data_IF_100706163782
#
_entry.id   IF_100706163782
#
_cell.length_a   1.000
_cell.length_b   1.000
_cell.length_c   1.000
_cell.angle_alpha   90.00
_cell.angle_beta   90.00
_cell.angle_gamma   90.00
#
_symmetry.space_group_name_H-M   'P 1'
#
loop_
_entity.id
_entity.type
_entity.pdbx_description
1 polymer ?
#
# COMPACT_ATOMS: atom_id res chain seq x y z
N UNK A 1 -10.47 -10.16 26.70
CA UNK A 1 -10.57 -10.39 24.91
C UNK A 1 -9.63 -9.87 24.62
N UNK A 2 -8.66 -10.32 24.14
CA UNK A 2 -7.87 -9.84 23.55
C UNK A 2 -8.57 -9.60 21.44
N UNK A 3 -8.07 -8.49 21.32
CA UNK A 3 -8.76 -8.10 20.15
C UNK A 3 -7.55 -7.54 19.03
N UNK A 4 -6.67 -8.11 19.07
CA UNK A 4 -5.59 -8.30 18.30
C UNK A 4 -6.33 -8.96 16.59
N UNK A 5 -6.12 -8.45 15.91
CA UNK A 5 -6.76 -8.75 14.25
C UNK A 5 -5.88 -9.84 13.72
N UNK A 6 -6.34 -10.93 13.12
CA UNK A 6 -5.49 -11.71 12.63
C UNK A 6 -4.81 -10.75 11.16
N UNK A 7 -3.83 -11.69 10.88
CA UNK A 7 -3.32 -10.99 9.69
C UNK A 7 -3.97 -11.37 8.27
N UNK A 8 -4.80 -12.09 7.85
CA UNK A 8 -5.86 -12.33 6.92
C UNK A 8 -6.66 -10.70 7.09
N UNK A 9 -7.32 -10.54 8.00
CA UNK A 9 -8.32 -9.03 8.54
C UNK A 9 -7.52 -8.16 7.92
N UNK A 10 -6.36 -7.86 8.69
CA UNK A 10 -5.33 -6.66 7.95
C UNK A 10 -4.70 -6.54 6.77
N UNK A 11 -4.99 -7.58 6.24
CA UNK A 11 -4.74 -7.95 4.60
C UNK A 11 -6.00 -7.47 3.97
N UNK A 12 -7.09 -7.96 4.42
CA UNK A 12 -8.65 -7.86 3.91
C UNK A 12 -8.90 -6.35 3.97
N UNK A 13 -8.68 -5.68 5.16
CA UNK A 13 -8.79 -4.31 5.31
C UNK A 13 -7.76 -3.63 4.22
N UNK A 14 -6.50 -4.18 4.19
CA UNK A 14 -5.73 -2.87 3.02
C UNK A 14 -6.50 -2.87 1.96
N UNK A 15 -7.10 -4.54 1.07
CA UNK A 15 -7.38 -4.56 -0.11
C UNK A 15 -8.85 -3.60 -0.35
N UNK A 16 -9.66 -3.73 0.67
CA UNK A 16 -10.74 -3.20 1.02
C UNK A 16 -10.62 -1.56 0.98
N UNK A 17 -9.20 -1.11 0.42
CA UNK A 17 -9.27 0.50 0.44
C UNK A 17 -8.56 0.99 1.60
N UNK A 18 -9.21 0.17 2.89
CA UNK A 18 -8.67 1.27 4.25
C UNK A 18 -7.11 0.83 4.63
N UNK A 19 -7.13 2.01 4.97
CA UNK A 19 -5.74 2.55 5.14
C UNK A 19 -5.15 1.53 6.14
N UNK A 20 -3.84 1.35 6.46
CA UNK A 20 -3.57 0.62 7.68
C UNK A 20 -2.84 1.66 8.46
N UNK A 21 -3.21 2.51 9.19
CA UNK A 21 -2.26 3.65 9.87
C UNK A 21 -1.13 3.32 10.50
N UNK A 22 -0.53 4.27 11.17
CA UNK A 22 0.21 4.15 11.97
C UNK A 22 0.48 3.79 13.71
N UNK A 23 -0.72 4.32 13.84
CA UNK A 23 -1.07 4.10 15.09
C UNK A 23 -2.04 2.72 15.08
N UNK A 24 -2.78 2.32 14.05
CA UNK A 24 -3.06 0.94 14.18
C UNK A 24 -1.82 -0.27 13.97
N UNK A 25 -0.90 0.21 13.31
CA UNK A 25 0.02 -0.93 13.26
C UNK A 25 0.83 -1.02 14.56
N UNK A 26 0.86 0.22 15.37
CA UNK A 26 1.72 0.32 16.22
C UNK A 26 0.98 -0.43 17.86
N UNK A 27 -0.65 0.46 17.76
CA UNK A 27 -1.52 -0.96 18.38
C UNK A 27 -1.76 -2.03 18.77
N UNK A 28 -1.46 -2.38 17.22
CA UNK A 28 -1.41 -3.96 17.03
C UNK A 28 -0.21 -4.84 17.45
N UNK A 29 1.03 -3.85 17.27
CA UNK A 29 2.43 -4.53 17.97
C UNK A 29 2.47 -4.07 19.68
N UNK A 30 1.93 -3.33 20.07
CA UNK A 30 1.85 -3.32 21.56
C UNK A 30 0.98 -4.45 22.08
N UNK A 31 -0.11 -5.11 21.20
CA UNK A 31 -1.09 -5.67 21.73
C UNK A 31 -0.11 -7.67 21.62
N UNK A 32 0.83 -7.46 20.41
CA UNK A 32 1.04 -8.79 20.05
C UNK A 32 2.03 -8.84 20.93
N UNK A 33 3.25 -7.95 21.20
CA UNK A 33 3.90 -7.84 22.62
C UNK A 33 3.90 -8.51 23.34
N UNK A 34 2.78 -7.68 24.20
CA UNK A 34 2.29 -8.02 25.44
C UNK A 34 1.16 -9.51 25.11
N UNK A 35 1.10 -10.19 24.20
CA UNK A 35 0.66 -11.50 24.65
C UNK A 35 1.50 -12.53 24.16
N UNK A 36 3.19 -12.38 23.52
CA UNK A 36 3.90 -13.20 23.38
C UNK A 36 5.46 -12.99 24.38
N UNK A 37 4.91 -11.77 25.32
CA UNK A 37 6.35 -11.96 26.20
C UNK A 37 7.74 -11.02 25.62
N UNK A 38 7.84 -11.32 24.07
CA UNK A 38 8.94 -10.56 23.61
C UNK A 38 8.33 -10.36 22.04
N UNK A 39 8.50 -9.09 22.13
CA UNK A 39 8.52 -8.07 20.69
C UNK A 39 7.63 -8.69 19.81
N UNK A 40 7.77 -8.10 18.49
CA UNK A 40 7.06 -8.91 16.86
C UNK A 40 7.27 -10.22 16.66
N UNK A 41 6.30 -10.73 16.28
CA UNK A 41 6.57 -12.12 16.18
C UNK A 41 6.84 -11.95 14.60
N UNK A 42 8.01 -12.31 14.35
CA UNK A 42 8.30 -12.43 12.53
C UNK A 42 7.06 -13.08 11.72
N UNK A 43 6.55 -12.17 10.98
CA UNK A 43 5.71 -12.42 10.49
C UNK A 43 4.12 -12.66 11.04
N UNK A 44 3.98 -12.21 11.97
CA UNK A 44 2.86 -11.93 13.00
C UNK A 44 2.10 -11.05 12.33
N UNK A 45 1.03 -10.58 13.27
CA UNK A 45 0.05 -9.69 13.47
C UNK A 45 0.77 -7.97 12.91
N UNK A 46 1.24 -8.14 13.68
CA UNK A 46 2.56 -6.66 13.56
C UNK A 46 2.93 -6.31 12.47
N UNK A 47 3.65 -7.27 12.28
CA UNK A 47 4.89 -7.37 11.06
C UNK A 47 4.13 -7.38 9.75
N UNK A 48 3.06 -7.96 9.56
CA UNK A 48 1.93 -7.41 8.82
C UNK A 48 1.22 -6.41 8.71
N UNK A 49 1.01 -5.33 9.74
CA UNK A 49 0.33 -4.24 9.42
C UNK A 49 1.28 -3.27 9.29
N UNK A 50 2.49 -3.58 9.92
CA UNK A 50 4.12 -2.46 9.46
C UNK A 50 4.28 -2.49 7.84
N UNK A 51 3.98 -4.09 7.50
CA UNK A 51 4.65 -4.06 5.94
C UNK A 51 3.25 -3.68 5.16
N UNK A 52 2.13 -3.90 5.60
CA UNK A 52 0.82 -2.83 5.01
C UNK A 52 1.49 -1.63 4.72
N UNK A 53 1.41 -0.83 6.05
CA UNK A 53 1.35 0.12 6.29
C UNK A 53 2.75 0.92 5.32
N UNK A 54 4.01 0.21 5.23
CA UNK A 54 4.89 0.73 3.97
C UNK A 54 4.41 0.54 2.84
N UNK A 55 3.73 -0.33 2.58
CA UNK A 55 3.96 -0.42 1.26
C UNK A 55 2.86 0.61 0.39
N UNK A 56 1.75 0.61 1.16
CA UNK A 56 0.70 1.48 0.95
C UNK A 56 0.99 3.62 1.26
N UNK A 57 2.12 3.44 1.75
CA UNK A 57 2.66 4.89 1.93
C UNK A 57 3.12 4.95 0.91
N UNK A 58 4.29 3.88 0.80
CA UNK A 58 5.40 4.13 -0.65
C UNK A 58 4.01 4.31 -1.97
N UNK A 59 3.10 3.47 -1.95
CA UNK A 59 2.48 3.68 -3.15
C UNK A 59 2.07 5.09 -3.18
N UNK A 60 0.99 5.44 -1.66
CA UNK A 60 0.32 7.03 -2.15
C UNK A 60 1.65 8.02 -1.86
N UNK A 61 3.13 7.80 -1.87
CA UNK A 61 4.11 8.86 -2.23
C UNK A 61 4.12 8.64 -3.56
N UNK A 62 4.37 7.42 -4.34
CA UNK A 62 4.56 7.59 -5.97
C UNK A 62 3.72 8.01 -6.67
N UNK A 63 2.56 7.59 -6.03
CA UNK A 63 1.00 8.46 -6.70
C UNK A 63 0.98 9.83 -6.86
N UNK A 64 1.27 10.05 -5.73
CA UNK A 64 1.20 11.63 -5.28
C UNK A 64 2.24 12.00 -5.97
N UNK A 65 3.34 12.13 -6.06
CA UNK A 65 4.31 12.53 -6.71
C UNK A 65 4.18 12.63 -8.57
N UNK A 66 3.56 11.91 -9.34
CA UNK A 66 2.76 11.72 -10.29
C UNK A 66 1.62 12.98 -10.31
N UNK A 67 0.89 12.78 -9.24
CA UNK A 67 -0.54 13.84 -9.10
C UNK A 67 0.08 15.20 -8.92
N UNK A 68 1.06 15.41 -8.64
CA UNK A 68 1.77 16.96 -8.75
C UNK A 68 2.14 17.47 -10.20
N UNK A 69 2.60 16.19 -10.83
CA UNK A 69 3.05 16.90 -12.42
C UNK A 69 2.17 16.92 -12.89
N UNK A 70 2.12 18.05 -13.89
CA UNK A 70 1.50 18.53 -15.35
C UNK A 70 1.00 16.94 -16.02
N UNK A 71 0.29 17.38 -16.48
CA UNK A 71 -0.23 15.51 -17.43
C UNK A 71 0.03 15.33 -18.29
N UNK A 72 1.18 16.78 -19.03
CA UNK A 72 2.14 16.62 -20.18
C UNK A 72 3.44 15.98 -19.88
N UNK A 73 4.17 16.10 -18.50
CA UNK A 73 5.26 15.81 -18.41
C UNK A 73 5.00 13.90 -17.57
N UNK A 74 3.67 13.15 -17.13
CA UNK A 74 3.91 11.99 -17.02
C UNK A 74 4.07 11.31 -17.71
N UNK A 75 5.30 10.11 -17.63
CA UNK A 75 6.35 9.67 -18.26
C UNK A 75 5.63 8.14 -17.95
N UNK A 76 5.91 6.97 -19.33
CA UNK A 76 5.83 5.55 -19.07
C UNK A 76 6.70 4.88 -17.48
N UNK A 77 7.58 5.83 -17.50
CA UNK A 77 8.24 5.28 -15.95
C UNK A 77 7.40 5.88 -14.71
N UNK A 78 7.17 7.01 -14.60
CA UNK A 78 6.35 7.39 -13.68
C UNK A 78 5.16 6.04 -13.67
N UNK A 79 4.50 5.65 -14.71
CA UNK A 79 3.09 5.17 -14.69
C UNK A 79 3.97 3.60 -14.10
N UNK A 80 4.82 3.36 -14.18
CA UNK A 80 5.70 1.82 -14.00
C UNK A 80 5.95 1.83 -12.18
N UNK A 81 6.14 2.81 -11.80
CA UNK A 81 6.35 3.35 -10.73
C UNK A 81 5.32 3.03 -9.89
N UNK A 82 3.85 3.56 -9.98
CA UNK A 82 2.96 3.62 -9.51
C UNK A 82 2.31 2.20 -9.81
N UNK A 83 1.93 1.73 -10.79
CA UNK A 83 1.94 -0.05 -10.99
C UNK A 83 2.57 -0.70 -10.11
N UNK A 84 4.03 -0.84 -9.83
CA UNK A 84 4.65 -1.60 -9.14
C UNK A 84 4.59 -1.32 -7.54
N UNK A 85 4.10 -0.32 -6.97
CA UNK A 85 3.79 0.21 -5.62
C UNK A 85 2.17 -0.58 -5.62
N UNK A 86 1.31 0.07 -6.99
CA UNK A 86 0.05 -0.15 -6.08
C UNK A 86 -0.24 -2.00 -6.22
N UNK A 87 0.75 -2.23 -7.13
CA UNK A 87 0.72 -4.13 -7.20
C UNK A 87 1.54 -4.61 -5.56
N UNK A 88 2.11 -4.23 -4.94
CA UNK A 88 2.49 -4.69 -3.34
C UNK A 88 1.40 -4.27 -2.44
N UNK A 89 0.48 -3.36 -2.67
CA UNK A 89 -0.15 -3.40 -2.01
C UNK A 89 -1.49 -4.00 -2.21
N UNK A 90 -1.81 -4.37 -3.57
CA UNK A 90 -2.92 -5.48 -3.43
C UNK A 90 -2.69 -6.97 -3.75
N UNK A 91 -1.51 -7.00 -3.53
CA UNK A 91 -0.37 -8.73 -3.88
C UNK A 91 -0.99 -9.12 -5.15
N UNK A 92 -1.25 -8.39 -5.62
CA UNK A 92 -1.23 -9.09 -7.45
C UNK A 92 -1.44 -7.64 -8.29
N UNK A 93 -1.30 -7.96 -9.53
CA UNK A 93 -1.17 -6.62 -10.26
C UNK A 93 -2.74 -5.30 -10.61
N UNK A 94 -2.29 -4.40 -10.40
CA UNK A 94 -3.17 -3.63 -10.46
C UNK A 94 -4.59 -3.54 -11.56
N UNK A 95 -5.81 -3.59 -11.20
CA UNK A 95 -6.90 -4.25 -12.00
C UNK A 95 -7.28 -2.53 -12.95
N UNK A 96 -8.27 -3.00 -13.63
CA UNK A 96 -8.88 -2.08 -14.51
C UNK A 96 -9.29 -0.79 -14.10
N UNK A 97 -9.37 0.47 -13.92
CA UNK A 97 -9.75 1.54 -13.20
C UNK A 97 -8.90 1.89 -11.89
N UNK A 98 -8.18 1.45 -12.17
CA UNK A 98 -7.02 1.45 -10.98
C UNK A 98 -5.97 2.95 -10.74
N UNK A 99 -5.44 3.11 -9.73
CA UNK A 99 -4.29 4.61 -10.24
C UNK A 99 -3.44 4.29 -10.75
N UNK A 100 -2.97 2.77 -11.08
CA UNK A 100 -1.66 2.84 -11.72
C UNK A 100 -2.52 2.64 -13.58
N UNK A 101 -3.61 2.20 -13.45
CA UNK A 101 -4.21 2.39 -14.94
C UNK A 101 -4.24 3.71 -15.49
N UNK A 102 -4.82 4.38 -14.38
CA UNK A 102 -5.25 5.87 -14.80
C UNK A 102 -3.93 6.57 -15.15
N UNK A 103 -2.95 6.64 -14.59
CA UNK A 103 -1.51 6.91 -14.83
C UNK A 103 -1.15 6.73 -15.98
N UNK A 104 -0.96 5.46 -16.46
CA UNK A 104 -0.60 4.70 -18.01
C UNK A 104 -1.37 4.83 -18.68
N UNK A 105 -2.74 5.39 -18.81
CA UNK A 105 -3.48 5.88 -19.99
C UNK A 105 -2.95 7.02 -20.08
N UNK A 106 -2.46 8.18 -19.08
CA UNK A 106 -1.76 9.79 -19.69
C UNK A 106 -0.66 9.41 -19.61
N UNK A 107 0.20 8.84 -19.48
CA UNK A 107 1.42 8.29 -20.42
C UNK A 107 1.85 8.43 -21.51
N UNK A 108 0.69 6.78 -21.70
CA UNK A 108 0.70 6.67 -22.97
C UNK A 108 -0.13 7.86 -24.02
N UNK A 109 -0.80 8.38 -23.44
CA UNK A 109 -1.29 9.87 -24.49
C UNK A 109 -0.13 10.57 -24.81
N UNK A 110 0.90 10.53 -23.80
CA UNK A 110 1.77 11.81 -23.95
C UNK A 110 2.49 11.02 -24.80
N UNK A 111 3.11 9.71 -24.46
CA UNK A 111 4.02 9.27 -25.95
C UNK A 111 3.56 9.28 -27.33
N UNK A 112 2.70 9.58 -27.69
CA UNK A 112 2.28 9.69 -28.63
C UNK A 112 2.05 11.26 -29.66
N UNK A 113 2.32 12.21 -28.41
CA UNK A 113 2.67 13.41 -28.81
C UNK A 113 3.81 13.81 -29.41
#
# INVERSE_FOLDING_TARGET
MSNLPTKDDIKAQAVDGHPITQTEASAIASEESGLTGGGPIKGGAAATAQSLHDKQNNFFEKAGNVARKPSSEVTKEDAAEVQKAEARVNGGPPGKGSTAASVQAIADKNALQ
#
